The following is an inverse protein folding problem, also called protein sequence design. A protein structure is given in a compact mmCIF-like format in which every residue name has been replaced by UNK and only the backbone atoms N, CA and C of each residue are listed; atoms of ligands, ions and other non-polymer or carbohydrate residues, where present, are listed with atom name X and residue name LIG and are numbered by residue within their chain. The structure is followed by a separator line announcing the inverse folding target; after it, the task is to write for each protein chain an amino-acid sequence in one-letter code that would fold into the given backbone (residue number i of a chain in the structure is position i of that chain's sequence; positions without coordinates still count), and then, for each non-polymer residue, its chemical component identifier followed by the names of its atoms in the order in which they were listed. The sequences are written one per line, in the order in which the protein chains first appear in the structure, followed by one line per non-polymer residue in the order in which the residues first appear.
data_IF_979581876840
#
_entry.id   IF_979581876840
#
_cell.length_a   1.000
_cell.length_b   1.000
_cell.length_c   1.000
_cell.angle_alpha   90.00
_cell.angle_beta   90.00
_cell.angle_gamma   90.00
#
_symmetry.space_group_name_H-M   'P 1'
#
loop_
_entity.id
_entity.type
_entity.pdbx_description
1 polymer ?
#
# COMPACT_ATOMS: atom_id res chain seq x y z
N UNK A 1 0.35 -8.00 -7.75
CA UNK A 1 -1.15 -9.40 -8.15
C UNK A 1 -2.27 -8.64 -7.80
N UNK A 2 -2.87 -8.97 -8.83
CA UNK A 2 -4.43 -8.21 -8.94
C UNK A 2 -5.62 -9.55 -8.39
N UNK A 3 -6.59 -8.94 -7.47
CA UNK A 3 -7.41 -9.72 -6.91
C UNK A 3 -8.78 -10.11 -8.07
N UNK A 4 -8.98 -11.13 -8.37
CA UNK A 4 -9.98 -11.21 -9.45
C UNK A 4 -11.30 -11.67 -8.81
N UNK A 5 -12.42 -11.25 -9.33
CA UNK A 5 -13.65 -11.30 -9.02
C UNK A 5 -13.96 -12.67 -9.41
N UNK A 6 -14.55 -13.51 -8.42
CA UNK A 6 -15.17 -14.59 -8.81
C UNK A 6 -16.54 -14.74 -9.57
N UNK A 7 -17.44 -13.91 -9.39
CA UNK A 7 -18.87 -13.75 -10.91
C UNK A 7 -18.19 -12.98 -12.23
N UNK A 8 -16.96 -12.57 -12.40
CA UNK A 8 -16.83 -11.95 -13.78
C UNK A 8 -15.33 -11.40 -14.45
N UNK A 9 -14.84 -12.80 -13.57
CA UNK A 9 -13.24 -12.30 -13.64
C UNK A 9 -12.84 -10.79 -13.68
N UNK A 10 -13.31 -9.97 -13.03
CA UNK A 10 -12.74 -8.17 -13.32
C UNK A 10 -12.02 -8.16 -12.47
N UNK A 11 -10.93 -7.07 -12.62
CA UNK A 11 -10.48 -6.76 -11.13
C UNK A 11 -10.71 -6.12 -9.50
N UNK A 12 -10.92 -6.46 -8.60
CA UNK A 12 -11.41 -6.25 -7.41
C UNK A 12 -9.99 -5.25 -7.24
N UNK A 13 -10.69 -3.97 -6.73
CA UNK A 13 -9.97 -3.42 -5.79
C UNK A 13 -10.17 -3.66 -4.31
N UNK A 14 -9.78 -2.85 -2.89
CA UNK A 14 -10.13 -3.02 -1.94
C UNK A 14 -10.48 -1.21 -1.55
N UNK A 15 -11.82 -1.34 -0.96
CA UNK A 15 -12.91 0.04 -0.15
C UNK A 15 -12.58 -0.08 0.86
N UNK A 16 -12.14 0.78 1.17
CA UNK A 16 -11.71 1.28 2.86
C UNK A 16 -12.81 1.76 3.47
N UNK A 17 -13.64 2.49 2.89
CA UNK A 17 -15.07 2.49 3.67
C UNK A 17 -16.10 1.60 4.20
N UNK A 18 -16.05 0.92 2.99
CA UNK A 18 -16.91 -0.50 3.13
C UNK A 18 -15.95 -2.19 3.75
N UNK A 19 -14.67 -1.87 3.56
CA UNK A 19 -14.05 -3.00 4.46
C UNK A 19 -14.28 -4.38 3.23
N UNK A 20 -14.32 -3.39 2.19
CA UNK A 20 -14.80 -4.79 1.34
C UNK A 20 -14.14 -4.49 -0.27
N UNK A 21 -13.86 -5.92 -1.07
CA UNK A 21 -13.45 -5.89 -2.08
C UNK A 21 -14.69 -5.25 -3.07
N UNK A 22 -14.11 -4.18 -3.95
CA UNK A 22 -15.30 -4.04 -5.04
C UNK A 22 -14.59 -4.36 -6.36
N UNK A 23 -15.48 -4.94 -7.28
CA UNK A 23 -15.51 -4.77 -8.54
C UNK A 23 -15.56 -4.16 -9.39
N UNK A 24 -14.84 -3.77 -10.36
CA UNK A 24 -15.06 -1.80 -10.96
C UNK A 24 -15.77 -2.84 -12.02
N UNK A 25 -16.40 -3.75 -12.57
CA UNK A 25 -16.81 -4.26 -13.90
C UNK A 25 -18.22 -4.62 -13.27
N UNK A 26 -18.54 -5.45 -12.52
CA UNK A 26 -19.88 -6.19 -12.24
C UNK A 26 -20.22 -5.41 -11.09
N UNK A 27 -19.54 -4.45 -10.15
CA UNK A 27 -19.97 -3.54 -8.89
C UNK A 27 -20.32 -4.91 -7.74
N UNK A 28 -19.74 -6.17 -7.59
CA UNK A 28 -20.07 -6.73 -6.88
C UNK A 28 -18.98 -6.42 -5.39
N UNK A 29 -19.36 -6.01 -4.34
CA UNK A 29 -18.88 -5.88 -3.16
C UNK A 29 -19.14 -7.46 -2.12
N UNK A 30 -17.52 -8.06 -2.14
CA UNK A 30 -16.93 -9.17 -1.29
C UNK A 30 -16.26 -8.60 0.22
N UNK A 31 -16.88 -8.88 1.53
CA UNK A 31 -15.87 -8.65 2.44
C UNK A 31 -14.82 -9.65 2.38
N UNK A 32 -13.56 -9.04 2.51
CA UNK A 32 -12.02 -9.37 2.91
C UNK A 32 -11.97 -10.66 3.31
N UNK A 33 -12.73 -11.28 4.67
CA UNK A 33 -13.11 -12.23 5.43
C UNK A 33 -13.48 -13.82 4.36
N UNK A 34 -14.72 -12.79 4.04
CA UNK A 34 -15.13 -14.20 2.69
C UNK A 34 -14.43 -14.51 1.52
N UNK A 35 -13.56 -13.50 1.14
CA UNK A 35 -12.73 -13.92 0.18
C UNK A 35 -11.78 -15.44 -0.06
N UNK A 36 -12.47 -16.68 -0.80
CA UNK A 36 -11.37 -17.31 -0.49
C UNK A 36 -10.42 -17.30 -1.37
N UNK A 37 -8.64 -17.10 -1.50
CA UNK A 37 -7.88 -17.34 -2.67
C UNK A 37 -8.24 -18.96 -3.75
N UNK A 38 -8.57 -18.66 -4.85
CA UNK A 38 -9.06 -20.15 -5.28
C UNK A 38 -7.85 -20.94 -5.86
N UNK A 39 -6.84 -20.55 -5.97
CA UNK A 39 -5.59 -21.02 -5.81
C UNK A 39 -5.01 -21.62 -5.04
N UNK A 40 -5.00 -22.67 -4.73
CA UNK A 40 -4.40 -24.12 -3.75
C UNK A 40 -2.61 -24.15 -3.96
N UNK A 41 -1.91 -24.26 -4.75
CA UNK A 41 -0.88 -23.76 -5.04
C UNK A 41 0.09 -22.91 -4.22
N UNK A 42 -0.35 -22.06 -4.73
CA UNK A 42 0.38 -20.51 -4.15
C UNK A 42 0.00 -20.91 -2.08
N UNK A 43 -1.03 -20.89 -1.94
CA UNK A 43 -1.68 -21.23 -0.18
C UNK A 43 -0.47 -22.15 0.22
N UNK A 44 0.20 -23.04 -0.15
CA UNK A 44 1.28 -23.95 0.79
C UNK A 44 2.52 -23.47 0.86
N UNK A 45 3.47 -22.33 0.20
CA UNK A 45 4.02 -21.78 0.57
C UNK A 45 4.41 -20.71 1.69
N UNK A 46 5.31 -21.27 2.52
CA UNK A 46 5.45 -20.12 3.48
C UNK A 46 6.73 -19.11 3.27
N UNK A 47 6.97 -18.94 2.57
CA UNK A 47 7.85 -18.00 1.51
C UNK A 47 7.00 -17.13 0.15
N UNK A 48 7.23 -15.72 -0.06
CA UNK A 48 6.92 -15.12 -1.09
C UNK A 48 8.05 -14.34 -1.84
N UNK A 49 8.65 -14.44 -3.06
CA UNK A 49 9.06 -13.24 -3.79
C UNK A 49 9.09 -12.22 -3.67
N UNK A 50 9.83 -11.11 -2.82
CA UNK A 50 9.93 -9.55 -2.84
C UNK A 50 10.76 -8.77 -3.30
N UNK A 51 10.21 -8.20 -3.83
CA UNK A 51 11.12 -6.81 -4.43
C UNK A 51 11.84 -5.46 -3.12
N UNK A 52 12.97 -6.33 -2.90
CA UNK A 52 13.37 -5.15 -2.20
C UNK A 52 14.21 -4.16 -2.55
N UNK A 53 14.22 -2.86 -2.59
CA UNK A 53 14.62 -1.83 -2.95
C UNK A 53 15.93 -0.89 -1.64
N UNK A 54 16.96 -0.68 -2.20
CA UNK A 54 17.87 -0.11 -1.24
C UNK A 54 18.39 1.24 -1.59
N UNK A 55 17.82 2.68 -0.91
CA UNK A 55 18.58 3.68 -0.96
C UNK A 55 19.94 3.97 -0.70
N UNK A 56 20.35 4.25 -1.62
CA UNK A 56 22.13 4.43 -1.35
C UNK A 56 22.26 5.41 -0.77
N UNK A 57 21.40 6.54 -0.57
CA UNK A 57 21.67 7.92 0.04
C UNK A 57 21.45 8.10 1.75
N UNK A 58 20.27 6.69 2.09
CA UNK A 58 20.11 6.80 3.83
C UNK A 58 20.03 5.46 3.77
N UNK A 59 20.71 4.33 3.41
CA UNK A 59 20.73 3.13 3.52
C UNK A 59 19.29 2.41 4.10
N UNK A 60 18.75 3.08 3.99
CA UNK A 60 16.65 1.85 4.08
C UNK A 60 16.90 0.96 3.11
N UNK A 61 15.93 -0.30 3.65
CA UNK A 61 15.57 -1.11 2.66
C UNK A 61 13.85 -1.14 2.63
N UNK A 62 13.15 -0.95 1.21
CA UNK A 62 12.00 -0.38 1.06
C UNK A 62 11.62 -1.98 0.37
N UNK A 63 10.13 -2.71 0.73
CA UNK A 63 9.53 -3.49 -0.05
C UNK A 63 8.37 -2.88 -0.59
N UNK A 64 8.41 -2.97 -2.33
CA UNK A 64 7.24 -2.55 -2.99
C UNK A 64 6.81 -3.47 -4.09
N UNK A 65 5.71 -3.81 -4.36
CA UNK A 65 5.70 -4.35 -5.56
C UNK A 65 6.10 -3.75 -6.90
N UNK A 66 6.57 -4.47 -7.84
CA UNK A 66 7.09 -4.62 -9.19
C UNK A 66 6.24 -3.34 -9.97
N UNK A 67 5.59 -2.86 -9.67
CA UNK A 67 4.62 -2.10 -10.44
C UNK A 67 4.42 -0.83 -10.13
N UNK A 68 5.25 -0.40 -9.14
CA UNK A 68 5.36 0.94 -9.00
C UNK A 68 6.53 1.55 -9.37
N UNK A 69 6.32 2.47 -10.40
CA UNK A 69 7.82 3.06 -11.54
C UNK A 69 8.08 4.22 -10.87
N UNK A 70 8.25 4.55 -9.81
CA UNK A 70 7.94 6.05 -8.79
C UNK A 70 9.06 5.26 -7.76
N UNK A 71 10.11 5.19 -7.43
CA UNK A 71 11.05 5.06 -6.15
C UNK A 71 11.42 5.93 -5.60
N UNK A 72 10.63 6.76 -4.86
CA UNK A 72 10.80 7.77 -3.59
C UNK A 72 10.98 7.29 -2.19
N UNK A 73 12.23 7.32 -1.94
CA UNK A 73 12.52 6.59 -0.51
C UNK A 73 11.83 7.13 0.61
N UNK A 74 10.79 6.36 1.40
CA UNK A 74 10.14 6.91 2.23
C UNK A 74 10.69 7.33 3.53
N UNK A 75 11.61 7.09 3.34
CA UNK A 75 13.26 7.49 4.92
C UNK A 75 13.28 8.83 4.50
N UNK A 76 14.09 9.15 3.43
CA UNK A 76 14.88 10.35 2.92
C UNK A 76 14.84 10.97 2.27
N UNK A 77 13.68 11.31 1.38
CA UNK A 77 12.20 11.20 0.55
C UNK A 77 13.29 11.76 -1.02
N UNK A 78 14.41 10.83 -0.97
CA UNK A 78 15.39 10.94 -2.15
C UNK A 78 14.79 10.47 -3.40
N UNK A 79 14.29 11.00 -4.76
CA UNK A 79 13.65 10.91 -6.01
C UNK A 79 13.87 9.62 -6.91
N UNK A 80 15.47 9.05 -6.67
CA UNK A 80 16.15 8.25 -8.07
C UNK A 80 17.36 7.52 -7.42
N UNK A 81 16.76 5.96 -7.94
CA UNK A 81 18.12 5.04 -8.01
C UNK A 81 17.88 4.15 -6.24
N UNK A 82 16.70 3.62 -6.45
CA UNK A 82 16.64 2.38 -5.45
C UNK A 82 17.37 1.14 -6.22
N UNK A 83 18.52 0.40 -5.30
CA UNK A 83 18.84 -0.52 -5.83
C UNK A 83 17.62 -1.97 -5.89
N UNK A 84 17.77 -2.61 -6.67
CA UNK A 84 16.51 -3.72 -6.93
C UNK A 84 17.32 -5.08 -6.82
N UNK A 85 16.66 -5.55 -5.30
CA UNK A 85 17.30 -7.20 -5.20
C UNK A 85 15.89 -8.27 -5.13
N UNK A 86 15.74 -8.97 -5.80
CA UNK A 86 14.98 -10.15 -5.07
C UNK A 86 15.31 -11.03 -3.98
N UNK A 87 14.16 -11.26 -3.32
CA UNK A 87 14.85 -11.66 -2.04
C UNK A 87 13.20 -12.71 -1.79
N UNK A 88 13.42 -14.07 -1.00
CA UNK A 88 12.47 -14.62 -0.18
C UNK A 88 11.99 -14.02 0.93
N UNK A 89 11.09 -13.51 0.88
CA UNK A 89 10.39 -13.11 2.49
C UNK A 89 9.49 -14.33 3.33
N UNK A 90 9.29 -14.19 4.40
CA UNK A 90 8.38 -14.83 5.04
C UNK A 90 6.82 -14.24 4.78
N UNK A 91 6.20 -15.54 4.49
CA UNK A 91 4.53 -14.77 4.44
C UNK A 91 3.93 -13.96 5.55
N UNK A 92 3.44 -13.29 5.44
CA UNK A 92 2.87 -12.35 7.11
C UNK A 92 1.40 -13.24 7.08
N UNK A 93 1.36 -14.21 8.52
CA UNK A 93 0.20 -15.14 8.92
C UNK A 93 -1.04 -13.78 8.70
N UNK A 94 -1.10 -12.64 8.49
CA UNK A 94 -2.37 -11.49 8.50
C UNK A 94 -1.91 -9.96 8.02
N UNK A 95 -2.70 -9.46 7.58
CA UNK A 95 -2.62 -7.95 6.92
C UNK A 95 -3.98 -7.34 7.55
N UNK A 96 -3.21 -6.19 8.07
CA UNK A 96 -4.66 -5.04 8.31
C UNK A 96 -4.91 -4.31 7.75
N UNK A 97 -6.01 -4.63 7.04
CA UNK A 97 -6.67 -3.39 6.36
C UNK A 97 -6.64 -2.14 6.54
N UNK A 98 -6.54 -1.62 5.54
CA UNK A 98 -6.33 -0.25 5.93
C UNK A 98 -7.96 0.37 6.13
N UNK A 99 -8.28 1.33 7.80
CA UNK A 99 -9.12 1.79 7.91
C UNK A 99 -9.30 3.29 7.29
N UNK A 100 -8.21 3.92 7.14
CA UNK A 100 -8.21 5.47 6.72
C UNK A 100 -8.01 5.66 4.99
N UNK A 101 -8.96 6.50 4.79
CA UNK A 101 -8.69 6.31 3.12
C UNK A 101 -7.60 7.48 2.53
N UNK A 102 -7.59 7.59 2.06
CA UNK A 102 -6.77 8.88 0.86
C UNK A 102 -7.05 10.26 0.95
N UNK A 103 -8.08 10.22 1.09
CA UNK A 103 -8.71 11.17 1.09
C UNK A 103 -9.05 11.59 2.57
N UNK A 104 -9.43 11.04 3.32
CA UNK A 104 -9.41 11.35 4.91
C UNK A 104 -8.20 11.58 5.51
N UNK A 105 -6.98 10.77 5.20
CA UNK A 105 -6.12 11.37 5.33
C UNK A 105 -5.34 12.87 5.19
N UNK A 106 -5.75 13.07 3.57
CA UNK A 106 -5.67 14.16 3.62
C UNK A 106 -6.41 15.50 4.02
N UNK A 107 -7.14 14.93 4.27
CA UNK A 107 -8.35 15.80 4.87
C UNK A 107 -7.91 16.36 6.79
N UNK A 108 -7.54 15.33 7.53
CA UNK A 108 -7.08 14.99 8.77
C UNK A 108 -5.36 15.68 8.92
N UNK A 109 -4.77 16.02 7.36
CA UNK A 109 -2.96 16.51 7.55
C UNK A 109 -3.73 17.87 7.43
N UNK A 110 -4.52 18.45 6.54
CA UNK A 110 -4.92 19.86 6.38
C UNK A 110 -5.28 20.42 7.53
N UNK A 111 -6.27 19.45 8.18
CA UNK A 111 -6.89 19.80 9.52
C UNK A 111 -5.81 20.28 10.21
N UNK A 112 -5.20 19.81 10.53
CA UNK A 112 -4.02 19.13 11.79
C UNK A 112 -3.01 20.74 11.73
N UNK A 113 -2.70 21.03 9.88
CA UNK A 113 -1.69 22.30 9.65
C UNK A 113 -2.55 23.67 9.57
N UNK A 114 -3.97 23.75 9.48
CA UNK A 114 -4.98 24.94 9.70
C UNK A 114 -4.38 26.43 10.85
N UNK A 115 -4.46 24.84 12.16
CA UNK A 115 -4.25 25.91 13.92
C UNK A 115 -2.96 26.09 14.01
N UNK A 116 -1.87 25.59 12.73
CA UNK A 116 -0.32 26.17 13.02
C UNK A 116 0.09 27.26 12.63
N UNK A 117 0.64 28.59 13.25
CA UNK A 117 0.55 29.74 12.33
C UNK A 117 2.50 29.44 12.11
N UNK A 118 3.13 29.02 12.14
CA UNK A 118 4.66 28.61 11.71
C UNK A 118 4.92 27.23 10.53
N UNK A 119 3.59 26.91 10.08
CA UNK A 119 3.88 25.78 8.92
C UNK A 119 3.85 26.76 7.49
N UNK A 120 5.07 26.57 6.58
CA UNK A 120 4.95 26.98 5.40
C UNK A 120 3.73 26.96 4.63
N UNK A 121 3.65 27.71 4.07
CA UNK A 121 2.38 27.35 2.82
C UNK A 121 2.35 26.37 2.08
N UNK A 122 3.35 25.86 1.54
CA UNK A 122 3.74 24.64 1.04
C UNK A 122 3.30 23.98 1.14
N UNK A 123 3.36 23.82 2.85
CA UNK A 123 2.56 22.22 3.39
C UNK A 123 1.51 22.34 3.45
N UNK A 124 0.68 23.37 3.68
CA UNK A 124 -0.72 23.96 3.80
C UNK A 124 -1.70 23.25 2.62
N UNK A 125 -1.16 24.17 1.35
CA UNK A 125 -1.52 24.30 0.30
C UNK A 125 -0.56 23.69 -1.33
N UNK A 126 -1.08 22.58 -1.87
CA UNK A 126 -0.23 22.23 -2.95
C UNK A 126 -0.43 20.49 -3.48
N UNK A 127 0.43 20.15 -4.28
CA UNK A 127 0.42 18.73 -5.09
C UNK A 127 0.54 17.92 -3.89
N UNK A 128 1.74 18.20 -2.39
CA UNK A 128 1.43 17.47 -1.63
C UNK A 128 0.50 16.86 -1.19
N UNK A 129 -0.33 17.13 -0.93
CA UNK A 129 -1.57 16.65 -0.80
C UNK A 129 -1.94 15.26 -0.99
N UNK A 130 -1.50 15.04 -2.70
CA UNK A 130 -2.01 14.11 -3.59
C UNK A 130 -1.19 13.32 -3.06
N UNK A 131 0.28 13.25 -2.83
CA UNK A 131 1.26 11.99 -2.50
C UNK A 131 1.08 11.33 -1.72
N UNK A 132 -0.05 11.38 -0.88
CA UNK A 132 0.06 10.65 0.24
C UNK A 132 -0.28 9.35 -0.57
N UNK A 133 0.45 8.11 0.23
CA UNK A 133 0.59 6.40 -0.11
C UNK A 133 0.48 5.81 1.05
N UNK A 134 -0.51 4.81 1.13
CA UNK A 134 -0.32 4.17 1.96
C UNK A 134 0.89 2.86 2.07
N UNK A 135 1.88 2.42 2.77
CA UNK A 135 2.83 1.41 3.27
C UNK A 135 2.31 0.40 4.46
N UNK A 136 2.55 -0.88 3.90
CA UNK A 136 3.18 -1.98 5.18
C UNK A 136 4.33 -2.25 5.71
N UNK A 137 4.20 -1.82 6.78
CA UNK A 137 5.92 -2.23 7.40
C UNK A 137 5.27 -3.49 8.26
N UNK A 138 5.95 -4.58 7.45
CA UNK A 138 6.05 -5.72 8.15
C UNK A 138 6.12 -5.54 9.79
N UNK A 139 5.92 -6.59 10.55
CA UNK A 139 5.85 -6.61 11.94
C UNK A 139 6.12 -8.34 12.45
N UNK A 140 6.94 -8.87 13.06
CA UNK A 140 6.92 -10.06 13.24
C UNK A 140 6.79 -9.91 14.68
N UNK A 141 5.88 -10.61 15.26
CA UNK A 141 5.20 -10.37 16.95
C UNK A 141 5.90 -11.91 17.21
N UNK A 142 6.72 -12.07 18.43
CA UNK A 142 7.05 -13.62 19.38
C UNK A 142 5.67 -14.12 20.37
#
# INVERSE_FOLDING_TARGET
MAVKCPSCGGKMAFNVPTQALKCGYCESDILIDDYYLSNEAEVSKDTYTVTVYGCPDCGAELSAPDDQTVAYCSYCGGESNLTMKQEEAVKPARIIPFKISKEDAAKTYENALKTRLYVPKELKEGEHLNAFRGIYIPYLSY
#
